data_IF_710995199401
#
_entry.id   IF_710995199401
#
_cell.length_a   1.000
_cell.length_b   1.000
_cell.length_c   1.000
_cell.angle_alpha   90.00
_cell.angle_beta   90.00
_cell.angle_gamma   90.00
#
_symmetry.space_group_name_H-M   'P 1'
#
loop_
_entity.id
_entity.type
_entity.pdbx_description
1 polymer ?
#
# COMPACT_ATOMS: atom_id res chain seq x y z
N UNK A 1 45.18 -26.43 6.22
CA UNK A 1 43.79 -26.88 5.92
C UNK A 1 43.35 -26.36 7.25
N UNK A 2 42.69 -25.66 7.28
CA UNK A 2 41.73 -25.46 8.58
C UNK A 2 40.51 -24.68 8.44
N UNK A 3 39.15 -25.35 7.68
CA UNK A 3 37.89 -24.47 7.87
C UNK A 3 37.60 -23.76 9.16
N UNK A 4 37.29 -23.13 8.85
CA UNK A 4 36.73 -22.15 9.92
C UNK A 4 35.23 -21.91 8.96
N UNK A 5 34.48 -22.06 10.05
CA UNK A 5 32.69 -22.44 9.89
C UNK A 5 32.24 -21.07 10.41
N UNK A 6 31.76 -20.10 9.92
CA UNK A 6 30.80 -18.55 9.89
C UNK A 6 29.43 -18.85 9.94
N UNK A 7 28.67 -19.11 10.99
CA UNK A 7 27.25 -19.26 11.20
C UNK A 7 27.31 -17.74 11.69
N UNK A 8 26.53 -16.90 10.49
CA UNK A 8 25.94 -15.81 10.45
C UNK A 8 24.36 -15.91 10.10
N UNK A 9 24.35 -16.46 11.42
CA UNK A 9 22.36 -16.30 12.32
C UNK A 9 22.01 -14.91 11.99
N UNK A 10 21.24 -14.85 11.09
CA UNK A 10 20.31 -13.27 11.17
C UNK A 10 19.43 -13.74 12.16
N UNK A 11 19.39 -12.77 13.33
CA UNK A 11 18.34 -12.26 13.80
C UNK A 11 17.50 -11.53 13.69
N UNK A 12 16.35 -12.04 13.61
CA UNK A 12 14.92 -11.34 13.29
C UNK A 12 14.81 -10.91 15.06
N UNK A 13 14.97 -9.34 14.83
CA UNK A 13 14.86 -8.20 16.13
C UNK A 13 13.63 -8.57 16.12
N UNK A 14 12.65 -9.49 16.85
CA UNK A 14 11.82 -9.76 17.49
C UNK A 14 10.90 -8.59 17.63
N UNK A 15 9.70 -8.28 16.80
CA UNK A 15 8.80 -6.95 17.63
C UNK A 15 7.66 -7.22 18.40
N UNK A 16 8.13 -8.76 18.57
CA UNK A 16 7.25 -9.15 19.95
C UNK A 16 7.88 -9.12 21.22
N UNK A 17 9.08 -8.36 21.47
CA UNK A 17 10.06 -8.58 22.60
C UNK A 17 9.70 -7.28 23.10
N UNK A 18 9.15 -5.90 21.94
CA UNK A 18 9.05 -4.28 22.35
C UNK A 18 7.37 -4.88 22.93
N UNK A 19 6.13 -5.55 22.00
CA UNK A 19 5.05 -5.62 23.10
C UNK A 19 5.22 -5.90 24.74
N UNK A 20 6.52 -7.25 25.05
CA UNK A 20 6.79 -7.81 26.05
C UNK A 20 7.22 -6.61 27.13
N UNK A 21 7.84 -5.90 26.85
CA UNK A 21 8.10 -4.70 27.21
C UNK A 21 6.93 -3.81 28.01
N UNK A 22 6.65 -3.39 26.66
CA UNK A 22 5.29 -2.52 27.48
C UNK A 22 4.10 -3.26 28.18
N UNK A 23 4.11 -4.92 28.33
CA UNK A 23 3.38 -5.70 29.24
C UNK A 23 4.04 -5.82 31.02
N UNK A 24 5.60 -5.71 30.48
CA UNK A 24 6.48 -5.58 31.72
C UNK A 24 5.78 -4.42 32.29
N UNK A 25 6.56 -3.27 31.63
CA UNK A 25 6.16 -1.50 32.85
C UNK A 25 4.58 -1.46 33.51
N UNK A 26 3.68 -2.52 32.62
CA UNK A 26 2.57 -2.55 33.75
C UNK A 26 2.33 -3.46 35.40
N UNK A 27 3.33 -3.81 35.12
CA UNK A 27 3.96 -4.11 36.79
C UNK A 27 5.26 -3.04 37.25
N UNK A 28 4.69 -2.61 38.00
CA UNK A 28 5.47 -1.50 39.10
C UNK A 28 6.85 -2.10 39.38
N UNK A 29 8.28 -2.44 39.13
CA UNK A 29 8.70 -1.54 39.80
C UNK A 29 9.89 -1.06 39.11
N UNK A 30 9.86 0.38 38.74
CA UNK A 30 11.12 1.39 38.54
C UNK A 30 11.22 2.53 37.48
N UNK A 31 10.31 3.37 38.57
CA UNK A 31 10.04 5.02 37.35
C UNK A 31 11.08 5.87 37.45
N UNK A 32 11.95 5.60 38.20
CA UNK A 32 12.96 6.52 38.17
C UNK A 32 14.49 5.96 36.55
N UNK A 33 13.68 5.73 35.84
CA UNK A 33 14.82 5.67 34.70
C UNK A 33 14.51 6.04 33.20
N UNK A 34 13.04 5.99 33.34
CA UNK A 34 12.43 5.86 32.10
C UNK A 34 12.12 7.99 31.81
N UNK A 35 12.79 7.84 30.87
CA UNK A 35 13.14 8.89 29.73
C UNK A 35 11.51 9.17 29.35
N UNK A 36 11.47 10.36 29.84
CA UNK A 36 9.86 10.93 29.21
C UNK A 36 9.64 11.01 27.59
N UNK A 37 11.11 11.09 27.27
CA UNK A 37 10.95 11.45 25.74
C UNK A 37 10.98 10.47 25.06
N UNK A 38 12.03 9.20 25.52
CA UNK A 38 11.38 7.55 25.18
C UNK A 38 10.14 7.01 25.26
N UNK A 39 9.57 7.28 26.21
CA UNK A 39 7.52 6.84 26.21
C UNK A 39 6.89 7.88 25.37
N UNK A 40 7.11 9.09 25.07
CA UNK A 40 6.46 9.79 23.83
C UNK A 40 7.04 9.59 23.01
N UNK A 41 8.09 8.98 22.33
CA UNK A 41 8.26 8.58 21.34
C UNK A 41 7.63 7.34 21.00
N UNK A 42 7.84 6.27 21.63
CA UNK A 42 7.28 5.01 21.88
C UNK A 42 5.38 4.81 21.60
N UNK A 43 4.92 5.82 22.23
CA UNK A 43 3.51 5.98 22.29
C UNK A 43 3.22 6.30 20.99
N UNK A 44 4.09 7.38 20.43
CA UNK A 44 3.74 7.92 19.08
C UNK A 44 4.04 6.63 18.00
N UNK A 45 5.46 6.51 18.28
CA UNK A 45 5.19 5.22 17.45
C UNK A 45 4.05 3.83 17.35
N UNK A 46 3.74 3.27 18.52
CA UNK A 46 2.61 2.46 18.89
C UNK A 46 0.90 2.67 18.32
N UNK A 47 1.02 4.53 18.01
CA UNK A 47 -0.25 4.77 17.64
C UNK A 47 -0.09 5.23 15.98
N UNK A 48 1.04 5.33 15.42
CA UNK A 48 1.34 5.06 13.95
C UNK A 48 0.93 3.76 13.62
N UNK A 49 1.41 2.61 14.12
CA UNK A 49 1.65 1.64 13.37
C UNK A 49 0.12 0.94 13.89
N UNK A 50 -0.39 1.32 14.75
CA UNK A 50 -2.16 0.93 14.82
C UNK A 50 -2.94 1.45 14.10
N UNK A 51 -2.59 2.55 13.63
CA UNK A 51 -3.46 3.26 12.29
C UNK A 51 -3.39 3.17 11.19
N UNK A 52 -2.33 2.48 10.59
CA UNK A 52 -2.18 1.67 9.69
C UNK A 52 -3.14 0.56 9.12
N UNK A 53 -2.61 -0.28 10.63
CA UNK A 53 -3.47 -1.44 10.61
C UNK A 53 -5.02 -1.96 10.23
N UNK A 54 -5.33 -0.50 11.31
CA UNK A 54 -6.62 0.29 11.36
C UNK A 54 -7.24 0.34 9.76
N UNK A 55 -6.54 1.39 9.11
CA UNK A 55 -7.08 1.67 7.89
C UNK A 55 -6.99 0.69 6.87
N UNK A 56 -6.03 -0.24 6.55
CA UNK A 56 -6.18 -1.61 5.66
C UNK A 56 -6.88 -2.74 6.25
N UNK A 57 -7.44 -2.71 7.73
CA UNK A 57 -8.39 -3.40 8.43
C UNK A 57 -10.16 -2.98 7.50
N UNK A 58 -10.37 -1.70 7.80
CA UNK A 58 -11.74 -0.82 7.08
C UNK A 58 -11.30 -1.41 5.45
N UNK A 59 -10.44 -0.59 4.83
CA UNK A 59 -10.25 -1.33 3.41
C UNK A 59 -10.67 -2.71 3.56
N UNK A 60 -9.91 -3.52 4.03
CA UNK A 60 -10.14 -4.81 3.46
C UNK A 60 -11.58 -5.15 3.55
N UNK A 61 -12.70 -4.84 4.42
CA UNK A 61 -14.02 -4.61 4.87
C UNK A 61 -14.69 -4.35 3.94
N UNK A 62 -13.96 -2.76 3.74
CA UNK A 62 -14.99 -2.45 2.71
C UNK A 62 -15.05 -3.15 1.05
N UNK A 63 -14.00 -3.55 0.57
CA UNK A 63 -13.64 -4.39 -0.46
C UNK A 63 -14.53 -5.34 -0.60
N UNK A 64 -14.34 -6.29 0.85
CA UNK A 64 -15.44 -7.72 0.96
C UNK A 64 -16.69 -7.48 0.91
N UNK A 65 -17.14 -6.36 0.98
CA UNK A 65 -18.63 -5.75 1.48
C UNK A 65 -18.58 -5.62 -0.28
N UNK A 66 -17.90 -4.54 -0.98
CA UNK A 66 -18.06 -4.26 -2.35
C UNK A 66 -17.79 -5.27 -3.43
N UNK A 67 -16.66 -6.37 -3.59
CA UNK A 67 -17.43 -7.19 -4.16
C UNK A 67 -17.82 -7.99 -4.29
N UNK A 68 -19.04 -7.92 -4.10
CA UNK A 68 -20.44 -8.38 -4.87
C UNK A 68 -20.61 -8.28 -6.30
N UNK A 69 -19.54 -7.86 -7.50
CA UNK A 69 -19.85 -8.01 -8.85
C UNK A 69 -20.72 -9.50 -9.13
N UNK A 70 -21.61 -9.06 -10.16
CA UNK A 70 -22.60 -9.51 -11.08
C UNK A 70 -22.49 -9.45 -12.37
N UNK A 71 -22.48 -10.07 -13.49
CA UNK A 71 -22.33 -9.90 -14.53
C UNK A 71 -23.40 -9.36 -15.44
N UNK A 72 -23.40 -8.30 -15.89
CA UNK A 72 -24.44 -7.34 -16.26
C UNK A 72 -24.32 -6.85 -17.37
N UNK A 73 -24.89 -7.13 -19.04
CA UNK A 73 -25.02 -6.76 -20.31
C UNK A 73 -24.82 -5.02 -19.72
N UNK A 74 -24.50 -4.29 -20.99
CA UNK A 74 -24.34 -2.76 -21.24
C UNK A 74 -25.86 -1.94 -21.81
N UNK A 75 -26.53 -1.52 -20.93
CA UNK A 75 -27.81 -0.93 -21.69
C UNK A 75 -27.56 -0.38 -23.10
N UNK A 76 -26.88 0.53 -22.97
CA UNK A 76 -26.60 1.40 -23.80
C UNK A 76 -26.34 0.74 -25.19
N UNK A 77 -24.96 -0.50 -25.49
CA UNK A 77 -24.53 -0.80 -26.51
C UNK A 77 -25.52 -2.48 -26.38
N UNK A 78 -25.89 -2.99 -27.47
CA UNK A 78 -26.36 -4.12 -27.25
C UNK A 78 -25.41 -5.46 -27.47
N UNK A 79 -25.06 -6.20 -26.95
CA UNK A 79 -23.96 -7.04 -26.57
C UNK A 79 -22.68 -7.18 -26.44
N UNK A 80 -22.69 -5.58 -25.86
CA UNK A 80 -21.53 -5.48 -25.59
C UNK A 80 -21.73 -6.03 -24.16
N UNK A 81 -20.74 -6.36 -22.82
CA UNK A 81 -20.52 -5.96 -21.52
C UNK A 81 -18.94 -5.09 -21.08
N UNK A 82 -19.70 -3.99 -20.78
CA UNK A 82 -18.20 -2.76 -20.36
C UNK A 82 -18.50 -2.68 -18.78
N UNK A 83 -17.43 -2.39 -18.40
CA UNK A 83 -17.73 -1.84 -16.98
C UNK A 83 -18.01 -0.45 -16.68
N UNK A 84 -19.12 -0.57 -15.99
CA UNK A 84 -20.08 0.48 -15.71
C UNK A 84 -19.06 1.31 -14.63
N UNK A 85 -18.78 1.09 -13.76
CA UNK A 85 -17.75 2.21 -13.42
C UNK A 85 -17.16 3.19 -14.32
N UNK A 86 -17.11 2.80 -15.58
CA UNK A 86 -15.96 3.39 -16.17
C UNK A 86 -16.94 4.23 -17.22
N UNK A 87 -18.15 3.51 -17.68
CA UNK A 87 -18.51 4.11 -18.79
C UNK A 87 -19.87 5.71 -17.90
N UNK A 88 -20.14 5.42 -16.84
CA UNK A 88 -20.99 6.09 -16.21
C UNK A 88 -22.45 6.61 -16.58
N UNK A 89 -23.26 5.76 -17.75
CA UNK A 89 -24.07 6.30 -18.35
C UNK A 89 -25.36 6.46 -17.76
N UNK A 90 -25.77 5.15 -17.05
CA UNK A 90 -26.40 4.40 -16.19
C UNK A 90 -26.61 4.62 -14.69
N UNK A 91 -26.99 6.06 -13.83
CA UNK A 91 -26.86 6.44 -12.51
C UNK A 91 -27.02 5.25 -11.32
N UNK A 92 -28.44 4.48 -11.92
CA UNK A 92 -29.04 3.07 -11.33
C UNK A 92 -27.90 2.09 -11.27
N UNK A 93 -27.04 2.02 -11.76
CA UNK A 93 -26.00 0.67 -11.91
C UNK A 93 -25.00 1.17 -10.91
N UNK A 94 -24.47 2.45 -10.26
CA UNK A 94 -23.54 3.16 -9.70
C UNK A 94 -24.19 2.79 -8.56
N UNK A 95 -23.15 2.53 -7.65
CA UNK A 95 -23.40 2.81 -6.03
C UNK A 95 -22.50 3.62 -5.24
N UNK A 96 -22.97 4.22 -4.36
CA UNK A 96 -22.07 5.36 -3.03
C UNK A 96 -20.70 5.19 -3.44
N UNK A 97 -19.99 6.08 -3.92
CA UNK A 97 -18.29 5.92 -3.95
C UNK A 97 -18.27 6.51 -2.32
N UNK A 98 -17.17 5.49 -2.04
CA UNK A 98 -16.77 5.37 -0.11
C UNK A 98 -15.32 6.19 -0.53
N UNK A 99 -14.70 6.81 0.63
CA UNK A 99 -13.58 7.62 0.74
C UNK A 99 -13.16 6.88 1.86
N UNK A 100 -12.10 6.25 1.98
CA UNK A 100 -11.65 6.24 3.22
C UNK A 100 -10.47 6.68 3.44
N UNK A 101 -9.83 7.92 4.50
CA UNK A 101 -8.56 8.41 4.27
C UNK A 101 -8.24 8.05 6.05
N UNK A 102 -6.58 7.89 5.85
CA UNK A 102 -6.05 7.87 6.82
C UNK A 102 -5.30 9.53 7.66
N UNK A 103 -4.82 9.72 6.72
CA UNK A 103 -4.39 11.31 6.46
C UNK A 103 -5.03 12.12 5.47
N UNK A 104 -4.86 13.12 5.62
CA UNK A 104 -5.10 13.84 4.42
C UNK A 104 -4.24 13.53 3.24
N UNK A 105 -2.53 13.24 3.01
CA UNK A 105 -2.35 12.91 2.08
C UNK A 105 -2.44 11.62 1.87
N UNK A 106 -3.28 10.38 2.60
CA UNK A 106 -3.21 9.33 1.96
C UNK A 106 -4.96 8.46 2.02
N UNK A 107 -5.09 8.03 1.27
CA UNK A 107 -6.38 7.91 0.97
C UNK A 107 -6.98 7.41 -0.29
N UNK A 108 -7.58 6.43 -0.19
CA UNK A 108 -8.63 5.37 -0.67
C UNK A 108 -9.52 5.65 -1.60
N UNK A 109 -10.06 5.82 -2.48
CA UNK A 109 -11.32 5.98 -2.96
C UNK A 109 -12.22 4.59 -3.61
N UNK A 110 -13.06 4.45 -3.63
CA UNK A 110 -13.77 2.77 -3.66
C UNK A 110 -14.65 3.24 -4.60
N UNK A 111 -15.01 3.28 -5.91
CA UNK A 111 -16.38 3.19 -6.50
C UNK A 111 -16.65 2.07 -6.82
N UNK A 112 -17.78 1.56 -6.52
CA UNK A 112 -18.66 0.33 -7.14
C UNK A 112 -19.68 0.56 -7.64
N UNK A 113 -20.33 -0.49 -8.38
CA UNK A 113 -21.17 -0.72 -9.50
C UNK A 113 -21.46 -2.41 -9.41
N UNK A 114 -23.02 -2.28 -10.29
CA UNK A 114 -22.76 -3.59 -10.43
C UNK A 114 -22.23 -4.87 -11.01
N UNK A 115 -21.41 -4.65 -11.90
CA UNK A 115 -20.61 -5.35 -12.50
C UNK A 115 -19.06 -5.29 -12.62
N UNK A 116 -18.48 -3.99 -11.95
CA UNK A 116 -17.56 -3.63 -11.88
C UNK A 116 -16.88 -2.59 -10.57
N UNK A 117 -15.37 -2.65 -10.39
CA UNK A 117 -15.42 -1.89 -9.19
C UNK A 117 -13.73 -1.18 -9.05
N UNK A 118 -13.89 -0.13 -9.10
CA UNK A 118 -12.47 0.87 -9.30
C UNK A 118 -12.17 1.39 -8.16
N UNK A 119 -10.64 1.10 -7.57
CA UNK A 119 -9.97 1.40 -6.42
C UNK A 119 -9.00 2.02 -6.79
N UNK A 120 -9.02 3.26 -6.47
CA UNK A 120 -8.13 4.61 -6.55
C UNK A 120 -7.51 4.94 -4.87
N UNK A 121 -5.95 4.89 -5.52
CA UNK A 121 -4.74 4.91 -4.34
C UNK A 121 -4.17 5.99 -4.59
N UNK A 122 -4.22 6.68 -3.36
CA UNK A 122 -3.49 8.05 -2.97
C UNK A 122 -2.04 7.48 -2.28
N UNK A 123 -0.90 7.29 -2.28
CA UNK A 123 0.39 7.34 -1.60
C UNK A 123 0.57 8.47 -0.89
N UNK A 124 1.45 7.93 0.51
CA UNK A 124 1.90 8.67 1.35
C UNK A 124 2.97 9.85 0.65
N UNK A 125 3.55 11.11 0.21
CA UNK A 125 4.68 11.70 -0.17
C UNK A 125 4.93 12.45 1.06
N UNK A 126 6.12 12.43 1.22
CA UNK A 126 7.00 12.84 2.55
C UNK A 126 7.70 14.13 1.98
N UNK A 127 8.51 14.07 0.67
CA UNK A 127 9.34 15.07 0.54
C UNK A 127 9.37 15.07 -1.44
N UNK A 128 9.54 15.79 -2.25
CA UNK A 128 9.90 15.35 -3.12
C UNK A 128 10.34 14.58 -3.93
N UNK A 129 11.84 14.09 -3.55
CA UNK A 129 12.36 12.54 -3.81
C UNK A 129 11.19 11.58 -4.02
N UNK A 130 10.57 11.62 -2.94
CA UNK A 130 9.58 10.16 -2.57
C UNK A 130 8.46 10.53 -3.31
N UNK A 131 7.89 11.91 -4.10
CA UNK A 131 6.78 11.98 -5.13
C UNK A 131 7.41 11.87 -6.45
N UNK A 132 8.80 11.95 -6.67
CA UNK A 132 9.19 11.64 -8.48
C UNK A 132 9.18 10.17 -8.27
N UNK A 133 9.83 9.20 -7.09
CA UNK A 133 10.09 7.83 -7.39
C UNK A 133 8.73 7.50 -7.23
N UNK A 134 7.38 7.89 -5.94
CA UNK A 134 6.20 7.21 -6.49
C UNK A 134 5.52 7.45 -7.61
N UNK A 135 5.88 8.26 -8.23
CA UNK A 135 5.62 8.47 -9.67
C UNK A 135 6.04 8.09 -10.87
N UNK A 136 7.07 7.29 -10.69
CA UNK A 136 8.02 6.54 -11.58
C UNK A 136 8.08 4.91 -11.53
N UNK A 137 8.13 4.79 -10.41
CA UNK A 137 7.38 3.12 -9.65
C UNK A 137 6.34 2.86 -9.94
N UNK A 138 4.89 4.10 -9.88
CA UNK A 138 3.60 3.14 -10.03
C UNK A 138 3.02 3.37 -11.50
N UNK A 139 4.04 4.69 -12.49
CA UNK A 139 4.15 4.32 -13.83
C UNK A 139 4.63 2.79 -14.23
N UNK A 140 5.74 2.64 -13.86
CA UNK A 140 6.03 0.89 -14.17
C UNK A 140 5.60 0.11 -14.24
N UNK A 141 5.11 -0.09 -13.05
CA UNK A 141 3.47 -1.20 -12.59
C UNK A 141 2.45 -0.87 -13.62
N UNK A 142 1.78 0.14 -14.03
CA UNK A 142 0.86 0.73 -15.01
C UNK A 142 1.25 0.07 -16.20
N UNK A 143 2.43 0.28 -16.71
CA UNK A 143 3.03 0.08 -17.78
C UNK A 143 3.13 -2.04 -18.06
N UNK A 144 2.90 -2.51 -17.09
CA UNK A 144 2.95 -3.54 -17.38
C UNK A 144 1.12 -4.35 -16.66
N UNK A 145 0.35 -3.68 -17.15
CA UNK A 145 -0.59 -4.38 -16.78
C UNK A 145 -1.79 -5.01 -17.38
N UNK A 146 -0.85 -5.61 -18.53
CA UNK A 146 -1.23 -6.66 -19.20
C UNK A 146 -1.33 -8.10 -18.64
N UNK A 147 0.53 -7.71 -18.10
CA UNK A 147 0.41 -8.87 -16.57
C UNK A 147 -0.44 -9.00 -15.32
N UNK A 148 -0.72 -7.71 -15.48
CA UNK A 148 -1.71 -7.14 -13.73
C UNK A 148 -2.97 -6.86 -14.44
N UNK A 149 -3.78 -7.86 -14.42
CA UNK A 149 -5.28 -7.61 -15.24
C UNK A 149 -5.97 -6.65 -14.72
N UNK A 150 -5.66 -6.73 -13.30
CA UNK A 150 -6.64 -6.02 -12.39
C UNK A 150 -6.05 -4.48 -12.25
N UNK A 151 -4.99 -4.26 -13.15
CA UNK A 151 -4.45 -2.77 -12.90
C UNK A 151 -4.54 -1.72 -14.00
N UNK A 152 -5.32 -0.64 -13.82
CA UNK A 152 -5.37 0.47 -14.69
C UNK A 152 -4.59 1.09 -15.27
N UNK A 153 -4.45 1.01 -16.78
CA UNK A 153 -3.01 1.73 -17.27
C UNK A 153 -2.96 3.38 -16.88
N UNK A 154 -3.98 3.95 -16.71
CA UNK A 154 -4.03 5.05 -16.40
C UNK A 154 -4.62 5.61 -14.23
N UNK A 155 -3.74 6.28 -14.05
CA UNK A 155 -4.84 6.72 -12.68
C UNK A 155 -5.81 7.40 -12.83
N UNK A 156 -6.94 7.15 -11.74
CA UNK A 156 -8.14 8.46 -11.73
C UNK A 156 -7.29 9.73 -11.40
N UNK A 157 -7.57 10.86 -11.81
CA UNK A 157 -7.17 12.32 -11.75
C UNK A 157 -7.17 12.82 -10.15
N UNK A 158 -6.00 13.10 -9.37
CA UNK A 158 -5.67 13.02 -7.88
C UNK A 158 -5.31 12.33 -7.39
N UNK A 159 -5.10 10.83 -8.10
CA UNK A 159 -4.37 9.53 -7.40
C UNK A 159 -3.67 8.94 -8.26
N UNK A 160 -2.80 8.21 -7.46
CA UNK A 160 -1.47 7.79 -7.69
C UNK A 160 -1.39 6.04 -9.08
N UNK A 161 -2.02 5.63 -8.47
CA UNK A 161 -2.76 4.17 -9.33
C UNK A 161 -3.98 4.32 -8.63
N UNK A 162 -4.84 2.98 -9.57
CA UNK A 162 -5.53 2.70 -9.75
C UNK A 162 -6.31 1.47 -10.22
N UNK A 163 -6.84 0.54 -9.61
CA UNK A 163 -7.16 -1.51 -9.76
C UNK A 163 -9.22 -1.03 -10.16
N UNK A 164 -8.94 -1.81 -11.61
CA UNK A 164 -10.16 -2.13 -12.55
C UNK A 164 -10.57 -3.19 -11.75
N UNK A 165 -11.41 -3.85 -11.44
CA UNK A 165 -11.81 -5.17 -10.53
C UNK A 165 -13.41 -5.38 -11.77
N UNK A 166 -13.46 -6.52 -12.68
CA UNK A 166 -14.67 -7.22 -13.01
C UNK A 166 -15.16 -8.00 -12.92
N UNK A 167 -16.57 -8.12 -13.33
CA UNK A 167 -17.22 -9.93 -12.67
C UNK A 167 -16.34 -10.92 -13.40
N UNK A 168 -15.37 -10.82 -14.44
CA UNK A 168 -14.54 -11.81 -15.17
C UNK A 168 -13.23 -11.81 -14.19
N UNK A 169 -12.96 -10.88 -13.45
CA UNK A 169 -11.72 -11.12 -12.65
C UNK A 169 -12.04 -11.91 -11.54
N UNK A 170 -13.46 -11.79 -10.77
CA UNK A 170 -14.11 -12.59 -9.55
C UNK A 170 -14.57 -14.01 -9.79
N UNK A 171 -14.82 -14.28 -11.61
CA UNK A 171 -15.03 -15.79 -11.95
C UNK A 171 -14.02 -16.51 -12.23
N UNK A 172 -12.81 -15.30 -12.57
CA UNK A 172 -11.35 -16.23 -12.83
C UNK A 172 -10.43 -16.64 -11.77
N UNK A 173 -10.77 -15.56 -10.62
CA UNK A 173 -9.86 -15.46 -9.30
C UNK A 173 -10.85 -15.41 -8.31
N UNK A 174 -9.93 -16.15 -7.05
CA UNK A 174 -10.91 -16.60 -5.95
C UNK A 174 -10.90 -14.88 -5.39
N UNK A 175 -12.13 -13.91 -5.16
CA UNK A 175 -12.26 -12.82 -4.65
C UNK A 175 -11.29 -12.14 -2.97
N UNK A 176 -11.37 -13.11 -2.26
CA UNK A 176 -10.81 -13.27 -1.36
C UNK A 176 -8.91 -13.01 -1.21
N UNK A 177 -8.18 -13.60 -2.27
CA UNK A 177 -7.25 -13.49 -2.69
C UNK A 177 -6.71 -12.04 -3.59
N UNK A 178 -7.82 -11.40 -4.56
CA UNK A 178 -7.84 -10.28 -5.16
C UNK A 178 -7.80 -9.41 -3.79
N UNK A 179 -8.77 -9.28 -2.63
CA UNK A 179 -8.58 -8.20 -1.63
C UNK A 179 -7.23 -8.77 -0.69
N UNK A 180 -6.73 -9.76 -0.53
CA UNK A 180 -5.15 -9.75 0.11
C UNK A 180 -4.24 -9.09 -0.82
N UNK A 181 -4.62 -9.56 -2.09
CA UNK A 181 -3.34 -8.89 -2.84
C UNK A 181 -3.18 -7.32 -3.07
N UNK A 182 -4.36 -6.88 -2.84
CA UNK A 182 -4.73 -5.22 -2.75
C UNK A 182 -4.34 -4.54 -1.47
N UNK A 183 -4.35 -5.27 -0.14
CA UNK A 183 -4.09 -4.89 0.89
C UNK A 183 -2.42 -4.62 0.59
N UNK A 184 -2.36 -6.06 0.69
CA UNK A 184 -0.41 -6.89 0.86
C UNK A 184 0.28 -5.25 -0.45
N UNK A 185 -0.39 -4.95 -1.84
CA UNK A 185 -0.03 -3.80 -2.23
C UNK A 185 -0.04 -2.69 -1.64
N UNK A 186 -0.64 -2.40 -0.88
CA UNK A 186 -0.54 -1.31 -0.16
C UNK A 186 0.43 -0.82 0.46
N UNK A 187 0.42 -2.15 1.42
CA UNK A 187 1.85 -2.20 2.36
C UNK A 187 2.85 -2.26 1.94
N UNK A 188 3.15 -3.33 1.13
CA UNK A 188 4.46 -3.21 -0.01
C UNK A 188 4.86 -1.66 -0.46
N UNK A 189 4.27 -1.01 -1.18
CA UNK A 189 4.33 0.14 -1.85
C UNK A 189 5.24 1.09 -0.69
N UNK A 190 4.96 1.16 0.45
CA UNK A 190 5.53 1.84 1.05
C UNK A 190 6.81 1.42 1.43
N UNK A 191 6.79 0.23 1.74
CA UNK A 191 8.48 -0.42 1.97
C UNK A 191 8.96 -0.05 0.73
N UNK A 192 8.37 -0.20 -0.62
CA UNK A 192 9.47 -0.07 -1.58
C UNK A 192 9.83 1.23 -1.79
N UNK A 193 9.04 2.07 -1.91
CA UNK A 193 9.29 3.87 -1.75
C UNK A 193 10.51 3.64 -0.74
N UNK A 194 10.54 3.46 0.33
CA UNK A 194 11.64 3.95 1.04
C UNK A 194 13.36 3.19 1.02
N UNK A 195 12.58 1.84 0.23
CA UNK A 195 14.48 1.07 0.09
C UNK A 195 14.46 1.58 -1.12
N UNK A 196 13.68 2.45 -1.99
CA UNK A 196 14.32 3.02 -3.59
C UNK A 196 15.11 4.59 -2.72
N UNK A 197 14.60 4.97 -1.62
CA UNK A 197 15.22 6.29 -0.80
C UNK A 197 16.15 6.17 -0.44
N UNK A 198 16.75 5.03 0.35
CA UNK A 198 17.94 4.73 0.61
C UNK A 198 18.50 4.00 -0.28
N UNK A 199 18.17 3.63 -1.54
CA UNK A 199 19.67 3.20 -2.67
C UNK A 199 19.82 4.68 -3.21
N UNK A 200 19.12 5.69 -3.61
CA UNK A 200 19.29 6.96 -4.22
C UNK A 200 20.71 7.66 -3.43
N UNK A 201 20.08 7.56 -2.24
CA UNK A 201 20.44 8.00 -1.02
C UNK A 201 22.18 7.60 -1.19
N UNK A 202 22.73 5.77 -0.95
CA UNK A 202 23.52 5.00 -0.86
C UNK A 202 24.37 5.97 -2.31
N UNK A 203 23.72 5.42 -3.17
CA UNK A 203 24.78 5.43 -4.61
C UNK A 203 25.06 7.03 -4.50
N UNK A 204 23.99 8.06 -4.20
CA UNK A 204 24.59 8.99 -4.39
C UNK A 204 26.12 9.78 -3.70
N UNK A 205 26.29 8.93 -2.70
CA UNK A 205 27.19 8.88 -1.08
C UNK A 205 28.88 8.22 -2.31
N UNK A 206 28.20 7.40 -2.94
CA UNK A 206 29.01 6.22 -3.06
C UNK A 206 29.98 6.94 -4.48
N UNK A 207 28.96 7.99 -5.37
CA UNK A 207 29.82 8.81 -6.34
C UNK A 207 30.18 9.91 -5.99
N UNK A 208 29.79 10.48 -4.90
CA UNK A 208 30.64 11.63 -4.79
C UNK A 208 31.50 11.20 -3.71
N UNK A 209 31.70 10.20 -3.24
CA UNK A 209 32.81 10.11 -2.43
C UNK A 209 34.10 9.42 -3.47
N UNK A 210 33.63 8.30 -4.88
CA UNK A 210 34.32 8.64 -5.84
C UNK A 210 35.05 9.81 -6.52
N UNK A 211 34.19 10.47 -6.84
CA UNK A 211 34.52 11.39 -7.69
C UNK A 211 35.65 12.62 -6.48
N UNK A 212 35.33 12.58 -5.52
CA UNK A 212 36.44 13.55 -4.48
C UNK A 212 37.49 12.52 -4.56
N UNK A 213 37.63 11.07 -4.17
CA UNK A 213 39.25 10.63 -4.69
C UNK A 213 39.89 11.28 -5.63
N UNK A 214 39.54 11.68 -6.47
CA UNK A 214 40.32 11.86 -7.52
C UNK A 214 41.37 12.80 -7.48
N UNK A 215 40.78 13.77 -6.64
CA UNK A 215 41.43 15.02 -6.66
C UNK A 215 42.15 15.13 -4.96
N UNK A 216 42.16 14.17 -4.23
CA UNK A 216 43.35 14.31 -3.38
C UNK A 216 43.73 13.02 -3.78
#
# INVERSE_FOLDING_TARGET
MRNGQFDGGVKEEDDDDDFRWLCSVGRAEDCSRVNPIAILRSLVRIRQATSLRLYLTCIRNTLEAAMCLQNFPCQEVERHNKPEVELKTSPELLLNPVVICRNEAEKCLIETSINSLRISLKVKQADELENILTKKFLRFLSMRAEAFQVLRRKPVQGYDISFLITNYHCEDMHKHKLIDFIVQFMEDIDKEISELKMSVNTRGRLVATEFLKQFV
#
